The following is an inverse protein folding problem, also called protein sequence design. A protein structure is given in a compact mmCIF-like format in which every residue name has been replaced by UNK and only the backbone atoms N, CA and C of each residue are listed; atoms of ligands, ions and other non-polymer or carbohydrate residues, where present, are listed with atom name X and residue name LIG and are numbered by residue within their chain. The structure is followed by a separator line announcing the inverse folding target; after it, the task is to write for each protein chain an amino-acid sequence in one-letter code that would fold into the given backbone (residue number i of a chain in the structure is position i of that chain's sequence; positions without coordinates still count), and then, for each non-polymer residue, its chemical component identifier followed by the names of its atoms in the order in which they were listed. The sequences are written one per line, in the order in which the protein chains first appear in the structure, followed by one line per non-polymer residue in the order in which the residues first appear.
data_IF_180155146018
#
_entry.id   IF_180155146018
#
_cell.length_a   1.000
_cell.length_b   1.000
_cell.length_c   1.000
_cell.angle_alpha   90.00
_cell.angle_beta   90.00
_cell.angle_gamma   90.00
#
_symmetry.space_group_name_H-M   'P 1'
#
loop_
_entity.id
_entity.type
_entity.pdbx_description
1 polymer ?
#
# COMPACT_ATOMS: atom_id res chain seq x y z
N UNK A 1 5.91 -17.71 -19.99
CA UNK A 1 7.61 -17.01 -19.58
C UNK A 1 8.02 -15.57 -19.85
N UNK A 2 8.09 -14.64 -19.32
CA UNK A 2 8.53 -12.58 -19.82
C UNK A 2 9.63 -13.27 -19.50
N UNK A 3 10.41 -12.53 -20.73
CA UNK A 3 12.00 -11.65 -20.41
C UNK A 3 11.85 -10.40 -19.77
N UNK A 4 12.68 -9.99 -18.18
CA UNK A 4 12.60 -8.81 -18.54
C UNK A 4 14.19 -7.95 -18.13
N UNK A 5 14.29 -7.38 -18.63
CA UNK A 5 15.61 -6.42 -18.58
C UNK A 5 16.31 -5.56 -17.33
N UNK A 6 17.44 -5.81 -16.96
CA UNK A 6 18.07 -4.74 -16.20
C UNK A 6 19.41 -5.13 -16.35
N UNK A 7 20.60 -3.75 -16.60
CA UNK A 7 22.07 -3.31 -16.71
C UNK A 7 21.97 -5.00 -17.54
N UNK A 8 22.00 -5.26 -18.73
CA UNK A 8 22.03 -6.40 -19.60
C UNK A 8 21.94 -7.68 -19.17
N UNK A 9 21.29 -8.11 -17.95
CA UNK A 9 20.82 -9.35 -17.64
C UNK A 9 19.24 -9.33 -17.91
N UNK A 10 19.32 -10.87 -18.87
CA UNK A 10 17.93 -11.11 -18.85
C UNK A 10 17.37 -12.26 -17.55
N UNK A 11 15.90 -11.99 -17.12
CA UNK A 11 15.57 -12.40 -15.87
C UNK A 11 14.42 -12.88 -16.85
N UNK A 12 14.09 -14.57 -16.27
CA UNK A 12 12.69 -15.45 -16.95
C UNK A 12 11.57 -15.38 -15.06
N UNK A 13 10.50 -14.35 -15.90
CA UNK A 13 9.44 -14.85 -14.36
C UNK A 13 8.61 -16.21 -14.82
N UNK A 14 7.92 -16.25 -13.93
CA UNK A 14 7.38 -17.26 -13.69
C UNK A 14 5.88 -16.69 -13.07
N UNK A 15 4.93 -16.32 -13.97
CA UNK A 15 3.42 -15.45 -13.34
C UNK A 15 2.51 -16.77 -12.66
N UNK A 16 2.76 -17.91 -13.14
CA UNK A 16 1.90 -18.59 -12.23
C UNK A 16 1.78 -18.63 -10.71
N UNK A 17 3.14 -18.35 -10.18
CA UNK A 17 3.11 -18.56 -8.72
C UNK A 17 3.57 -17.36 -8.02
N UNK A 18 2.82 -16.03 -8.56
CA UNK A 18 3.37 -14.81 -7.45
C UNK A 18 3.04 -15.39 -5.73
N UNK A 19 4.32 -14.21 -5.27
CA UNK A 19 3.77 -14.09 -3.76
C UNK A 19 3.65 -12.84 -3.23
N UNK A 20 2.53 -12.56 -2.95
CA UNK A 20 2.09 -11.28 -2.30
C UNK A 20 2.90 -10.98 -1.08
N UNK A 21 3.41 -9.52 -1.42
CA UNK A 21 4.06 -8.96 -0.07
C UNK A 21 3.63 -8.15 0.40
N UNK A 22 2.37 -7.70 -0.07
CA UNK A 22 1.28 -6.58 1.19
C UNK A 22 0.63 -7.51 2.32
N UNK A 23 0.04 -6.07 3.02
CA UNK A 23 0.23 -6.52 4.24
C UNK A 23 -1.30 -6.69 3.66
N UNK A 24 -2.13 -7.32 4.57
CA UNK A 24 -3.78 -7.67 4.33
C UNK A 24 -4.63 -6.28 5.11
N UNK A 25 -5.05 -5.52 4.40
CA UNK A 25 -6.49 -5.13 5.04
C UNK A 25 -7.52 -5.67 6.09
N UNK A 26 -7.62 -5.75 7.41
CA UNK A 26 -8.47 -6.47 7.56
C UNK A 26 -9.40 -5.57 8.41
N UNK A 27 -10.68 -5.26 8.14
CA UNK A 27 -11.65 -4.36 8.94
C UNK A 27 -11.80 -4.56 10.48
N UNK A 28 -11.90 -6.25 10.43
CA UNK A 28 -12.31 -6.51 11.77
C UNK A 28 -11.36 -7.15 12.26
N UNK A 29 -9.94 -6.96 12.55
CA UNK A 29 -9.39 -7.36 13.12
C UNK A 29 -7.87 -6.60 13.20
N UNK A 30 -7.15 -6.82 13.98
CA UNK A 30 -5.93 -5.96 14.09
C UNK A 30 -5.35 -5.70 12.57
N UNK A 31 -4.61 -3.83 12.26
CA UNK A 31 -4.09 -4.04 11.06
C UNK A 31 -3.32 -2.55 11.30
N UNK A 32 -2.29 -2.38 10.21
CA UNK A 32 -1.57 -1.06 10.08
C UNK A 32 -2.34 0.31 10.61
N UNK A 33 -1.73 1.17 11.83
CA UNK A 33 -2.25 1.73 12.16
C UNK A 33 -0.94 3.14 12.36
N UNK A 34 -0.98 3.96 11.21
CA UNK A 34 0.41 4.54 11.44
C UNK A 34 -0.05 6.06 12.15
N UNK A 35 0.43 6.87 13.13
CA UNK A 35 0.27 8.19 13.40
C UNK A 35 -0.86 8.08 14.16
N UNK A 36 -1.77 7.04 14.38
CA UNK A 36 -2.98 7.06 15.33
C UNK A 36 -4.28 7.56 14.52
N UNK A 37 -4.21 7.29 13.10
CA UNK A 37 -5.41 7.67 11.91
C UNK A 37 -6.11 6.95 12.37
N UNK A 38 -7.64 6.92 11.52
CA UNK A 38 -8.65 6.14 11.82
C UNK A 38 -8.01 4.62 11.37
N UNK A 39 -9.00 3.99 11.78
CA UNK A 39 -8.58 2.30 10.91
C UNK A 39 -9.67 2.43 10.07
N UNK A 40 -8.99 1.61 9.11
CA UNK A 40 -9.66 1.34 8.11
C UNK A 40 -11.10 0.08 8.05
N UNK A 41 -11.90 0.94 7.23
CA UNK A 41 -13.24 0.22 7.80
C UNK A 41 -14.51 -0.40 6.41
N UNK A 42 -15.03 -1.86 6.05
CA UNK A 42 -15.97 -1.43 5.48
C UNK A 42 -17.04 -1.64 5.89
N UNK A 43 -18.24 -0.85 5.81
CA UNK A 43 -19.74 -0.90 5.83
C UNK A 43 -20.54 -1.37 5.00
N UNK A 44 -21.45 -2.12 5.58
CA UNK A 44 -22.78 -2.51 3.98
C UNK A 44 -23.25 -1.06 3.64
N UNK A 45 -23.81 -1.07 2.66
CA UNK A 45 -24.40 -0.17 1.72
C UNK A 45 -26.03 -0.66 1.66
N UNK A 46 -26.27 0.52 2.23
CA UNK A 46 -27.98 0.85 2.43
C UNK A 46 -28.58 1.95 1.37
N UNK A 47 -29.41 1.76 0.78
CA UNK A 47 -29.94 2.25 -0.32
C UNK A 47 -31.31 2.03 -0.28
N UNK A 48 -32.33 2.82 0.31
CA UNK A 48 -33.81 2.84 0.16
C UNK A 48 -33.71 1.15 1.08
N UNK A 49 -34.47 0.76 0.17
CA UNK A 49 -35.32 -0.83 0.16
C UNK A 49 -33.63 -1.95 -0.12
N UNK A 50 -32.71 -1.60 -0.73
CA UNK A 50 -31.55 -2.01 -0.91
C UNK A 50 -30.51 -2.33 0.36
N UNK A 51 -30.40 -3.43 0.62
CA UNK A 51 -29.14 -4.13 1.69
C UNK A 51 -28.07 -4.31 0.63
N UNK A 52 -27.27 -4.21 0.82
CA UNK A 52 -25.79 -4.43 -0.31
C UNK A 52 -25.10 -5.98 1.19
N UNK A 53 -26.27 -6.68 1.34
CA UNK A 53 -25.55 -7.79 2.31
C UNK A 53 -26.05 -9.40 1.72
N UNK A 54 -25.66 -10.11 0.92
CA UNK A 54 -26.41 -11.37 0.85
C UNK A 54 -26.93 -12.04 2.01
N UNK A 55 -26.19 -12.14 3.00
CA UNK A 55 -26.25 -12.73 4.50
C UNK A 55 -28.17 -12.03 4.93
N UNK A 56 -28.62 -10.79 4.75
CA UNK A 56 -29.48 -10.08 5.13
C UNK A 56 -30.35 -9.95 3.92
N UNK A 57 -30.45 -10.90 2.79
CA UNK A 57 -31.22 -10.64 2.04
C UNK A 57 -31.19 -9.82 0.54
N UNK A 58 -30.14 -9.24 0.86
CA UNK A 58 -29.40 -8.71 -0.55
C UNK A 58 -29.59 -9.27 -1.68
N UNK A 59 -29.56 -8.63 -3.13
CA UNK A 59 -28.93 -9.40 -4.08
C UNK A 59 -27.63 -9.44 -4.50
N UNK A 60 -26.71 -8.99 -3.55
CA UNK A 60 -25.24 -8.62 -3.81
C UNK A 60 -24.80 -8.03 -2.82
N UNK A 61 -23.52 -8.51 -2.85
CA UNK A 61 -22.41 -7.47 -1.48
C UNK A 61 -21.74 -6.28 -1.57
N UNK A 62 -22.68 -5.29 -0.91
CA UNK A 62 -21.56 -4.11 -1.49
C UNK A 62 -21.46 -3.22 -0.01
N UNK A 63 -20.14 -3.03 -0.40
CA UNK A 63 -19.85 -2.23 1.02
C UNK A 63 -18.95 -0.99 0.95
N UNK A 64 -19.48 0.26 1.59
CA UNK A 64 -18.09 1.56 1.16
C UNK A 64 -17.16 1.31 2.09
N UNK A 65 -15.73 0.77 1.29
CA UNK A 65 -14.32 1.64 2.35
C UNK A 65 -14.06 2.60 2.70
N UNK A 66 -13.73 2.97 3.69
CA UNK A 66 -13.32 3.82 4.17
C UNK A 66 -11.53 3.43 4.06
N UNK A 67 -10.80 4.30 4.48
CA UNK A 67 -9.18 3.85 4.49
C UNK A 67 -8.57 5.72 4.50
N UNK A 68 -7.07 5.26 4.66
CA UNK A 68 -6.21 6.49 4.52
C UNK A 68 -5.00 5.44 4.26
N UNK A 69 -4.59 5.68 2.78
CA UNK A 69 -4.08 4.75 2.01
C UNK A 69 -2.09 4.58 2.63
N UNK A 70 -1.87 5.41 3.15
CA UNK A 70 -0.29 5.81 3.88
C UNK A 70 -0.04 5.07 5.51
N UNK A 71 -1.28 4.85 6.04
CA UNK A 71 -1.72 4.69 6.97
C UNK A 71 -1.90 3.11 7.95
N UNK A 72 -2.81 2.70 6.32
CA UNK A 72 -3.77 1.60 6.99
C UNK A 72 -3.11 -0.25 5.85
N UNK A 73 -1.92 0.33 5.52
CA UNK A 73 -1.20 -0.97 4.87
C UNK A 73 0.19 -0.80 3.65
N UNK A 74 0.45 -1.59 3.16
CA UNK A 74 1.27 -1.49 1.78
C UNK A 74 1.01 -0.30 1.16
N UNK A 75 1.45 0.14 0.32
CA UNK A 75 1.01 1.58 -0.46
C UNK A 75 1.84 1.98 -1.07
N UNK A 76 1.89 2.36 -2.12
CA UNK A 76 2.99 3.56 -3.08
C UNK A 76 2.14 5.22 -2.87
N UNK A 77 2.93 6.33 -2.86
CA UNK A 77 2.89 7.70 -3.04
C UNK A 77 3.20 8.46 -4.40
N UNK A 78 2.90 9.30 -4.69
CA UNK A 78 3.38 10.49 -5.53
C UNK A 78 4.11 11.21 -5.09
N UNK A 79 4.57 11.91 -5.76
CA UNK A 79 4.79 13.64 -5.47
C UNK A 79 3.69 14.71 -4.80
N UNK A 80 2.86 14.20 -4.91
CA UNK A 80 1.64 15.27 -4.36
C UNK A 80 1.79 14.87 -2.73
N UNK A 81 2.36 14.05 -2.18
CA UNK A 81 2.46 14.01 -0.96
C UNK A 81 3.32 15.26 -0.32
N UNK A 82 3.71 15.85 -1.09
CA UNK A 82 4.86 16.86 -0.27
C UNK A 82 4.88 18.31 -1.48
N UNK A 83 3.78 18.14 -2.14
CA UNK A 83 4.01 19.36 -3.30
C UNK A 83 2.35 19.73 -3.45
N UNK A 84 2.23 21.40 -3.70
CA UNK A 84 0.66 21.64 -3.60
C UNK A 84 0.03 21.25 -4.89
N UNK A 85 0.81 20.67 -6.16
CA UNK A 85 0.48 20.13 -6.98
C UNK A 85 -0.31 18.95 -7.50
N UNK A 86 -1.81 18.61 -7.46
CA UNK A 86 -1.57 17.26 -7.63
C UNK A 86 -1.54 16.20 -8.69
N UNK A 87 -1.03 15.57 -8.14
CA UNK A 87 -0.29 14.46 -8.94
C UNK A 87 -0.80 13.28 -8.49
N UNK A 88 -1.76 12.68 -9.02
CA UNK A 88 -2.74 11.64 -8.89
C UNK A 88 -1.45 10.09 -9.20
N UNK A 89 -1.96 9.14 -7.98
CA UNK A 89 -1.02 8.23 -7.76
C UNK A 89 -1.11 7.37 -9.04
N UNK A 90 -2.42 7.19 -9.52
CA UNK A 90 -2.46 6.64 -11.20
C UNK A 90 -1.61 6.98 -12.33
N UNK A 91 -1.21 8.14 -12.16
CA UNK A 91 -0.39 8.37 -13.57
C UNK A 91 1.00 7.61 -13.40
N UNK A 92 1.25 7.33 -12.14
CA UNK A 92 2.37 6.48 -12.18
C UNK A 92 2.53 5.24 -12.94
N UNK A 93 3.92 5.34 -13.79
CA UNK A 93 4.26 3.71 -14.73
C UNK A 93 3.67 2.87 -13.71
N UNK A 94 2.64 1.71 -14.81
CA UNK A 94 2.19 0.72 -14.51
C UNK A 94 2.97 -0.80 -14.21
N UNK A 95 3.94 -0.75 -14.69
CA UNK A 95 4.56 -1.78 -15.42
C UNK A 95 5.44 -2.71 -14.32
N UNK A 96 5.78 -3.68 -14.93
CA UNK A 96 6.64 -4.61 -13.73
C UNK A 96 7.94 -3.97 -13.87
N UNK A 97 8.12 -3.88 -12.31
CA UNK A 97 9.45 -3.04 -12.29
C UNK A 97 9.95 -4.16 -11.29
N UNK A 98 12.02 -4.48 -11.99
CA UNK A 98 12.78 -5.58 -11.29
C UNK A 98 13.15 -5.08 -10.37
N UNK A 99 12.98 -5.44 -8.85
CA UNK A 99 13.79 -5.27 -8.06
C UNK A 99 14.61 -6.10 -7.13
N UNK A 100 15.58 -5.84 -6.06
CA UNK A 100 16.08 -6.84 -5.34
C UNK A 100 15.99 -6.52 -3.84
N UNK A 101 15.78 -7.57 -3.58
CA UNK A 101 15.31 -7.51 -1.68
C UNK A 101 16.52 -7.69 -1.00
N UNK A 102 17.06 -7.04 -0.23
CA UNK A 102 18.18 -6.86 0.50
C UNK A 102 17.72 -7.01 1.58
N UNK A 103 18.26 -7.95 2.82
CA UNK A 103 17.91 -8.19 3.78
C UNK A 103 19.35 -6.92 4.66
N UNK A 104 18.81 -6.48 5.86
CA UNK A 104 19.84 -5.80 6.85
C UNK A 104 19.52 -5.68 8.34
N UNK A 105 20.15 -5.74 9.19
CA UNK A 105 20.17 -5.73 10.57
C UNK A 105 19.98 -4.86 11.14
N UNK A 106 18.63 -4.45 11.61
CA UNK A 106 18.86 -2.74 12.42
C UNK A 106 19.67 -2.97 13.63
N UNK A 107 20.44 -1.64 13.75
CA UNK A 107 20.61 -1.66 15.19
C UNK A 107 20.47 -0.44 16.04
N UNK A 108 20.89 0.19 17.25
CA UNK A 108 19.73 1.11 17.95
C UNK A 108 20.67 2.38 17.25
N UNK A 109 19.38 3.15 16.88
CA UNK A 109 19.71 4.45 17.13
C UNK A 109 20.90 4.83 17.94
N UNK A 110 20.62 5.09 19.16
CA UNK A 110 21.69 5.39 20.36
C UNK A 110 22.42 4.76 20.48
N UNK A 111 23.09 3.56 19.14
CA UNK A 111 24.70 2.97 19.42
C UNK A 111 25.32 3.41 18.02
N UNK A 112 24.95 4.27 17.40
CA UNK A 112 25.52 5.11 15.82
C UNK A 112 25.29 6.43 15.81
N UNK A 113 26.81 7.14 15.11
CA UNK A 113 26.55 7.78 14.65
C UNK A 113 25.85 8.88 13.32
N UNK A 114 24.80 7.29 13.15
CA UNK A 114 23.71 8.52 11.97
C UNK A 114 22.80 9.59 12.82
N UNK A 115 22.79 10.32 11.55
CA UNK A 115 21.59 11.49 12.12
C UNK A 115 21.11 12.14 10.24
N UNK A 116 19.67 12.43 10.86
CA UNK A 116 18.60 12.68 10.28
C UNK A 116 18.03 13.71 9.73
N UNK A 117 18.96 14.74 10.71
CA UNK A 117 18.79 15.99 10.90
C UNK A 117 19.36 16.84 9.36
N UNK A 118 18.80 17.41 8.18
CA UNK A 118 19.35 17.75 7.30
C UNK A 118 19.69 19.38 7.77
N UNK A 119 21.18 19.76 6.93
CA UNK A 119 20.91 21.38 7.73
C UNK A 119 20.09 22.09 7.19
N UNK A 120 19.19 22.96 8.04
CA UNK A 120 18.36 23.60 7.71
C UNK A 120 18.97 24.86 7.58
N UNK A 121 18.96 25.75 5.98
CA UNK A 121 19.49 26.88 6.24
C UNK A 121 18.31 28.10 6.44
N UNK A 122 18.72 28.79 7.65
CA UNK A 122 18.16 29.35 7.95
C UNK A 122 17.48 30.63 6.72
#
# INVERSE_FOLDING_TARGET
MSNALNDAQTYRVNWQRPQSIAIALQFDAEQPNHFGAARASAQVVVAGDFIGDTRRGGSCNVATITLTPHCNGTHTESISHIVDQPVAVGQLAQTPIIATLISVRPTLASTTDDAYLPALSE
#
